data_IF_725874103595
#
_entry.id   IF_725874103595
#
_cell.length_a   1.000
_cell.length_b   1.000
_cell.length_c   1.000
_cell.angle_alpha   90.00
_cell.angle_beta   90.00
_cell.angle_gamma   90.00
#
_symmetry.space_group_name_H-M   'P 1'
#
loop_
_entity.id
_entity.type
_entity.pdbx_description
1 polymer ?
#
# COMPACT_ATOMS: atom_id res chain seq x y z
N UNK A 1 -3.60 27.40 -20.16
CA UNK A 1 -2.74 26.41 -19.28
C UNK A 1 -0.79 26.91 -19.28
N UNK A 2 -0.33 26.78 -20.41
CA UNK A 2 1.48 27.16 -20.13
C UNK A 2 1.33 28.81 -20.01
N UNK A 3 0.29 29.59 -20.59
CA UNK A 3 0.00 30.80 -20.57
C UNK A 3 -0.44 31.54 -19.12
N UNK A 4 -0.83 30.77 -18.60
CA UNK A 4 -1.65 31.32 -17.46
C UNK A 4 0.05 30.62 -15.77
N UNK A 5 0.89 29.86 -16.23
CA UNK A 5 1.41 29.47 -15.56
C UNK A 5 2.85 30.43 -15.73
N UNK A 6 2.83 30.99 -17.20
CA UNK A 6 3.98 31.56 -17.48
C UNK A 6 3.70 33.01 -16.60
N UNK A 7 2.90 33.33 -17.14
CA UNK A 7 2.22 34.66 -15.96
C UNK A 7 2.43 35.09 -14.63
N UNK A 8 1.95 33.74 -13.73
CA UNK A 8 2.23 33.60 -12.41
C UNK A 8 3.64 33.56 -12.15
N UNK A 9 4.72 32.80 -12.63
CA UNK A 9 6.10 32.69 -12.79
C UNK A 9 7.17 33.74 -13.16
N UNK A 10 6.49 34.76 -13.71
CA UNK A 10 6.66 35.96 -14.33
C UNK A 10 6.68 36.34 -12.98
N UNK A 11 5.87 36.68 -11.92
CA UNK A 11 5.08 37.54 -10.91
C UNK A 11 6.08 36.81 -9.64
N UNK A 12 6.44 35.57 -9.24
CA UNK A 12 7.38 35.12 -8.84
C UNK A 12 9.15 35.42 -9.42
N UNK A 13 9.12 36.32 -9.88
CA UNK A 13 10.51 36.69 -10.73
C UNK A 13 11.34 35.06 -11.04
N UNK A 14 10.73 34.02 -11.74
CA UNK A 14 11.26 33.12 -12.33
C UNK A 14 11.10 32.98 -13.29
N UNK A 15 12.55 33.27 -14.13
CA UNK A 15 12.72 33.53 -15.50
C UNK A 15 11.94 31.21 -16.35
N UNK A 16 11.56 31.36 -16.96
CA UNK A 16 11.03 29.92 -18.16
C UNK A 16 11.89 30.03 -19.20
N UNK A 17 12.80 29.28 -19.78
CA UNK A 17 13.42 28.87 -20.41
C UNK A 17 13.21 27.12 -21.34
N UNK A 18 13.17 27.23 -22.47
CA UNK A 18 12.91 25.92 -23.11
C UNK A 18 14.10 25.57 -23.82
N UNK A 19 14.74 24.35 -23.32
CA UNK A 19 15.57 23.90 -24.05
C UNK A 19 15.54 22.30 -24.32
N UNK A 20 16.06 22.19 -25.58
CA UNK A 20 16.13 21.36 -26.38
C UNK A 20 16.53 19.40 -25.54
N UNK A 21 15.93 18.49 -25.87
CA UNK A 21 16.78 17.52 -25.43
C UNK A 21 18.67 17.25 -25.68
N UNK A 22 18.72 17.83 -26.65
CA UNK A 22 20.18 17.47 -26.90
C UNK A 22 20.97 18.66 -26.09
N UNK A 23 20.34 19.78 -25.90
CA UNK A 23 20.99 21.16 -24.56
C UNK A 23 21.11 19.97 -23.61
N UNK A 24 19.71 19.67 -23.06
CA UNK A 24 20.02 18.72 -21.47
C UNK A 24 21.13 17.73 -21.24
N UNK A 25 21.17 17.12 -22.32
CA UNK A 25 21.85 16.05 -22.24
C UNK A 25 23.53 16.47 -22.22
N UNK A 26 23.95 17.97 -22.90
CA UNK A 26 25.15 18.21 -22.88
C UNK A 26 25.71 19.01 -21.50
N UNK A 27 24.43 19.43 -20.76
CA UNK A 27 24.69 20.18 -19.44
C UNK A 27 25.62 19.02 -18.31
N UNK A 28 26.82 19.76 -18.20
CA UNK A 28 27.75 18.88 -16.77
C UNK A 28 27.69 19.28 -15.42
N UNK A 29 27.17 20.63 -14.93
CA UNK A 29 26.88 20.96 -13.64
C UNK A 29 25.75 21.43 -13.82
N UNK A 30 25.11 21.26 -12.61
CA UNK A 30 23.23 22.04 -12.35
C UNK A 30 23.33 23.11 -10.95
N UNK A 31 23.43 24.20 -11.03
CA UNK A 31 22.73 24.75 -9.75
C UNK A 31 21.95 24.87 -9.52
N UNK A 32 21.37 24.05 -8.37
CA UNK A 32 20.24 23.27 -8.31
C UNK A 32 19.58 24.70 -6.66
N UNK A 33 20.33 25.47 -6.91
CA UNK A 33 20.16 27.50 -6.02
C UNK A 33 19.22 28.23 -7.27
N UNK A 34 19.82 28.24 -8.32
CA UNK A 34 19.10 28.93 -9.22
C UNK A 34 17.90 28.51 -10.28
N UNK A 35 18.28 26.82 -10.46
CA UNK A 35 17.60 26.48 -11.40
C UNK A 35 16.99 25.49 -11.46
N UNK A 36 15.82 24.66 -11.71
CA UNK A 36 14.70 24.55 -11.57
C UNK A 36 14.52 23.13 -13.21
N UNK A 37 14.27 21.79 -13.37
CA UNK A 37 13.71 21.67 -14.68
C UNK A 37 12.64 20.72 -14.74
N UNK A 38 11.63 21.44 -15.74
CA UNK A 38 10.71 21.33 -15.89
C UNK A 38 10.29 19.63 -17.17
N UNK A 39 10.17 18.47 -16.78
CA UNK A 39 9.68 17.90 -17.17
C UNK A 39 8.32 16.99 -16.89
N UNK A 40 8.11 16.38 -18.47
CA UNK A 40 6.45 15.72 -18.12
C UNK A 40 6.74 14.69 -18.15
N UNK A 41 7.86 13.60 -18.46
CA UNK A 41 8.10 12.29 -18.45
C UNK A 41 9.30 11.66 -17.35
N UNK A 42 8.68 10.66 -16.33
CA UNK A 42 10.16 10.67 -14.87
C UNK A 42 10.59 9.64 -15.46
N UNK A 43 10.67 9.67 -16.72
CA UNK A 43 11.70 7.91 -17.10
C UNK A 43 12.41 8.25 -18.61
N UNK A 44 12.95 7.50 -19.22
CA UNK A 44 13.66 7.50 -20.08
C UNK A 44 14.96 8.88 -19.84
N UNK A 45 16.18 8.68 -21.04
CA UNK A 45 17.55 9.23 -20.66
C UNK A 45 18.00 10.33 -20.74
N UNK A 46 16.56 11.75 -20.53
CA UNK A 46 16.89 12.79 -20.20
C UNK A 46 16.46 13.40 -18.80
N UNK A 47 15.50 12.19 -17.76
CA UNK A 47 15.44 12.19 -16.99
C UNK A 47 16.44 11.34 -16.08
N UNK A 48 16.87 10.24 -16.38
CA UNK A 48 18.39 9.61 -16.11
C UNK A 48 19.35 10.19 -15.78
N UNK A 49 19.99 10.94 -17.02
CA UNK A 49 20.63 12.22 -17.22
C UNK A 49 20.45 13.77 -16.06
N UNK A 50 19.20 13.96 -16.18
CA UNK A 50 19.13 14.87 -14.66
C UNK A 50 19.38 14.41 -13.32
N UNK A 51 18.82 12.86 -13.23
CA UNK A 51 18.94 12.39 -11.86
C UNK A 51 20.47 11.91 -11.62
N UNK A 52 21.33 11.62 -12.52
CA UNK A 52 22.97 11.62 -12.11
C UNK A 52 23.63 13.05 -12.15
N UNK A 53 22.80 13.85 -13.01
CA UNK A 53 24.09 15.14 -12.45
C UNK A 53 23.15 16.05 -11.09
N UNK A 54 22.64 15.29 -10.44
CA UNK A 54 21.47 15.86 -8.82
C UNK A 54 20.64 16.87 -9.46
N UNK A 55 20.14 16.91 -10.80
CA UNK A 55 19.33 18.21 -10.91
C UNK A 55 17.96 18.41 -10.57
N UNK A 56 17.32 19.72 -10.03
CA UNK A 56 16.37 19.84 -9.82
C UNK A 56 15.60 19.05 -10.27
N UNK A 57 14.50 18.25 -10.43
CA UNK A 57 13.65 18.54 -11.25
C UNK A 57 11.94 18.23 -11.08
N UNK A 58 11.19 19.14 -11.51
CA UNK A 58 9.87 19.31 -11.26
C UNK A 58 8.53 18.61 -12.05
N UNK A 59 7.33 18.43 -12.47
CA UNK A 59 6.53 17.84 -13.39
C UNK A 59 6.06 19.67 -13.51
N UNK A 60 5.11 19.84 -14.34
CA UNK A 60 4.22 20.58 -14.69
C UNK A 60 2.83 20.48 -13.97
N UNK A 61 2.54 19.16 -13.29
CA UNK A 61 1.37 19.43 -12.33
C UNK A 61 1.76 19.64 -11.46
N UNK A 62 2.93 19.80 -10.62
CA UNK A 62 3.77 20.32 -9.67
C UNK A 62 3.46 21.56 -9.15
N UNK A 63 3.64 21.96 -10.45
CA UNK A 63 3.95 23.74 -10.77
C UNK A 63 2.62 24.20 -10.87
N UNK A 64 1.57 23.78 -11.61
CA UNK A 64 0.42 24.02 -11.24
C UNK A 64 -0.36 24.15 -10.01
N UNK A 65 -0.27 23.01 -9.20
CA UNK A 65 -0.40 22.47 -8.24
C UNK A 65 0.18 23.67 -7.06
N UNK A 66 1.02 23.89 -6.90
CA UNK A 66 2.02 25.09 -6.39
C UNK A 66 1.20 26.20 -6.51
N UNK A 67 1.13 26.91 -7.99
CA UNK A 67 0.56 27.95 -8.38
C UNK A 67 -0.80 27.73 -7.69
N UNK A 68 -1.67 27.01 -7.90
CA UNK A 68 -3.08 27.15 -7.65
C UNK A 68 -3.51 27.41 -5.87
N UNK A 69 -2.20 26.75 -5.42
CA UNK A 69 -2.20 26.95 -4.17
C UNK A 69 -1.96 27.78 -3.22
N UNK A 70 -1.25 28.68 -4.23
CA UNK A 70 -0.48 29.55 -3.19
C UNK A 70 0.58 29.21 -2.47
N UNK A 71 1.37 28.04 -2.90
CA UNK A 71 2.41 27.28 -2.19
C UNK A 71 3.90 27.80 -2.40
N UNK A 72 4.46 27.89 -1.64
CA UNK A 72 5.93 28.05 -2.16
C UNK A 72 6.72 26.80 -2.69
N UNK A 73 7.95 26.89 -3.78
CA UNK A 73 7.87 26.19 -4.31
C UNK A 73 8.75 25.49 -3.76
N UNK A 74 8.48 23.72 -3.84
CA UNK A 74 9.86 22.81 -2.90
C UNK A 74 10.91 22.43 -3.27
N UNK A 75 11.87 23.05 -2.08
CA UNK A 75 13.52 23.04 -2.47
C UNK A 75 14.14 21.67 -1.97
N UNK A 76 13.03 20.87 -1.68
CA UNK A 76 13.34 19.30 -0.75
C UNK A 76 11.89 18.25 -1.49
N UNK A 77 12.13 17.21 -1.50
CA UNK A 77 13.71 16.69 -2.62
C UNK A 77 13.55 17.08 -3.89
N UNK A 78 14.64 16.81 -4.55
CA UNK A 78 14.97 17.30 -5.79
C UNK A 78 14.05 16.77 -6.49
N UNK A 79 13.62 15.95 -6.82
CA UNK A 79 12.75 15.41 -7.74
C UNK A 79 11.34 15.10 -7.44
N UNK A 80 10.45 15.49 -7.57
CA UNK A 80 9.21 15.56 -7.49
C UNK A 80 8.16 15.98 -8.38
N UNK A 81 7.39 14.55 -8.81
CA UNK A 81 6.06 15.14 -9.66
C UNK A 81 5.16 15.48 -8.98
N UNK A 82 4.69 15.58 -7.69
CA UNK A 82 3.16 16.07 -7.19
C UNK A 82 3.57 16.28 -5.64
N UNK A 83 2.54 16.74 -4.86
CA UNK A 83 2.76 17.01 -3.38
C UNK A 83 1.44 15.91 -2.87
N UNK A 84 1.02 15.31 -4.01
CA UNK A 84 -0.34 14.07 -3.51
C UNK A 84 -0.06 13.24 -2.13
N UNK A 85 1.19 13.03 -2.08
CA UNK A 85 1.87 12.20 -0.58
C UNK A 85 2.16 13.10 0.23
N UNK A 86 2.28 14.38 0.16
CA UNK A 86 3.16 15.52 1.16
C UNK A 86 2.29 15.12 2.59
N UNK A 87 3.69 14.77 3.21
CA UNK A 87 3.55 14.68 4.98
C UNK A 87 2.57 13.16 5.09
N UNK A 88 2.54 12.31 3.91
CA UNK A 88 2.06 11.00 4.22
C UNK A 88 3.55 9.97 4.53
N UNK A 89 3.31 9.12 5.71
CA UNK A 89 4.26 8.07 5.63
C UNK A 89 3.79 6.82 5.46
N UNK A 90 4.44 6.49 4.24
CA UNK A 90 4.28 5.03 3.14
C UNK A 90 5.00 3.93 4.30
N UNK A 91 4.17 2.80 4.35
CA UNK A 91 5.14 1.31 4.69
C UNK A 91 4.98 0.34 3.50
N UNK A 92 5.79 -0.25 2.97
CA UNK A 92 5.47 -1.21 1.83
C UNK A 92 5.38 -2.95 2.56
N UNK A 93 4.52 -3.69 1.91
CA UNK A 93 5.10 -5.54 2.44
C UNK A 93 4.86 -6.12 1.40
N UNK A 94 5.05 -7.03 2.20
CA UNK A 94 4.56 -8.47 0.98
C UNK A 94 4.78 -8.60 -0.46
N UNK A 95 5.94 -7.56 -0.94
CA UNK A 95 6.04 -7.18 -2.46
C UNK A 95 7.73 -7.96 -2.63
N UNK A 96 7.88 -7.97 -4.04
CA UNK A 96 8.98 -8.16 -4.48
C UNK A 96 9.75 -7.29 -4.69
N UNK A 97 11.20 -7.29 -4.79
CA UNK A 97 12.40 -6.08 -4.48
C UNK A 97 11.86 -4.82 -6.01
N UNK A 98 11.77 -5.65 -6.76
CA UNK A 98 11.55 -4.46 -7.67
C UNK A 98 10.25 -3.63 -7.69
N UNK A 99 9.36 -4.08 -7.65
CA UNK A 99 8.05 -3.40 -7.45
C UNK A 99 8.24 -2.49 -6.05
N UNK A 100 8.63 -3.02 -4.95
CA UNK A 100 8.73 -2.45 -4.09
C UNK A 100 9.78 -1.21 -4.24
N UNK A 101 10.86 -0.68 -5.19
CA UNK A 101 11.85 0.00 -5.22
C UNK A 101 10.92 0.85 -6.58
N UNK A 102 10.46 0.47 -7.12
CA UNK A 102 9.09 0.82 -8.14
C UNK A 102 8.54 1.64 -6.98
N UNK A 103 7.98 1.31 -6.75
CA UNK A 103 6.43 1.91 -5.61
C UNK A 103 7.44 3.10 -4.68
N UNK A 104 8.33 2.97 -4.07
CA UNK A 104 9.46 3.93 -3.81
C UNK A 104 9.24 4.96 -4.16
N UNK A 105 10.43 4.85 -5.33
CA UNK A 105 10.27 6.12 -5.99
C UNK A 105 9.11 6.92 -6.97
N UNK A 106 8.06 5.78 -6.72
CA UNK A 106 6.93 6.67 -6.99
C UNK A 106 6.19 7.55 -6.04
N UNK A 107 6.31 7.26 -5.00
CA UNK A 107 5.79 7.74 -3.87
C UNK A 107 6.80 8.72 -3.39
N UNK A 108 8.10 8.66 -3.03
CA UNK A 108 9.10 9.49 -2.98
C UNK A 108 9.09 11.04 -3.90
N UNK A 109 8.62 10.52 -5.26
CA UNK A 109 8.33 11.41 -6.25
C UNK A 109 7.37 12.30 -5.85
N UNK A 110 6.07 11.44 -5.25
CA UNK A 110 4.60 12.30 -4.79
C UNK A 110 4.84 13.24 -3.51
N UNK A 111 6.08 12.98 -2.91
CA UNK A 111 6.30 13.63 -1.85
C UNK A 111 5.88 13.13 -0.63
N UNK A 112 5.93 11.68 -0.60
CA UNK A 112 5.58 11.09 0.91
C UNK A 112 6.99 10.30 0.94
N UNK A 113 6.51 10.43 2.08
CA UNK A 113 8.27 9.07 2.99
C UNK A 113 8.05 7.70 2.60
N UNK A 114 8.57 7.13 2.48
CA UNK A 114 8.53 5.78 2.52
C UNK A 114 9.49 4.86 3.48
N UNK A 115 8.86 4.24 4.75
CA UNK A 115 9.64 3.99 5.87
C UNK A 115 10.43 2.84 5.46
N UNK A 116 10.90 2.05 6.18
CA UNK A 116 11.62 0.51 5.84
C UNK A 116 10.94 -0.10 6.66
N UNK A 117 10.89 0.14 7.77
CA UNK A 117 9.94 -0.49 8.93
C UNK A 117 8.81 0.61 8.98
N UNK A 118 7.73 -0.04 10.04
CA UNK A 118 6.77 0.50 10.37
C UNK A 118 6.56 0.74 12.24
N UNK A 119 6.18 2.26 12.02
CA UNK A 119 5.91 2.69 13.21
C UNK A 119 4.85 3.50 13.81
N UNK A 120 4.64 4.08 14.43
CA UNK A 120 3.47 4.53 14.64
C UNK A 120 3.10 5.93 14.22
N UNK A 121 4.15 6.54 13.41
CA UNK A 121 4.04 7.72 12.58
C UNK A 121 3.72 7.16 10.77
N UNK A 122 3.46 6.46 11.02
CA UNK A 122 2.86 5.58 9.57
C UNK A 122 1.37 6.04 9.14
N UNK A 123 1.02 6.48 8.31
CA UNK A 123 -0.20 6.68 7.89
C UNK A 123 -0.49 5.67 6.75
N UNK A 124 -0.08 5.08 5.92
CA UNK A 124 -0.40 4.20 5.28
C UNK A 124 0.55 2.72 4.88
N UNK A 125 -0.18 1.59 5.05
CA UNK A 125 0.11 0.35 4.88
C UNK A 125 0.17 -0.26 3.19
N UNK A 126 0.87 -0.21 2.12
CA UNK A 126 0.84 -0.85 1.33
C UNK A 126 1.26 -2.14 0.97
N UNK A 127 -0.11 -3.06 1.04
CA UNK A 127 0.27 -4.52 0.62
C UNK A 127 -0.36 -5.29 -0.44
N UNK A 128 0.23 -6.16 -1.20
CA UNK A 128 -0.61 -7.00 -2.02
C UNK A 128 -0.86 -8.34 -1.62
N UNK A 129 -0.84 -8.46 -0.23
CA UNK A 129 -1.90 -9.78 -0.18
C UNK A 129 -1.51 -9.38 1.94
N UNK A 130 -2.54 -9.99 2.61
CA UNK A 130 -3.07 -9.60 3.89
C UNK A 130 -2.08 -10.92 4.44
N UNK A 131 -0.96 -11.04 5.35
CA UNK A 131 -0.55 -11.54 6.04
C UNK A 131 -0.24 -11.77 7.36
N UNK A 132 -1.18 -12.74 7.96
CA UNK A 132 -1.57 -12.82 9.49
C UNK A 132 0.01 -13.00 10.46
N UNK A 133 1.07 -12.98 9.68
CA UNK A 133 2.21 -13.48 10.31
C UNK A 133 3.10 -12.25 10.00
N UNK A 134 2.68 -11.31 9.26
CA UNK A 134 3.28 -10.14 9.33
C UNK A 134 3.57 -9.02 10.17
N UNK A 135 4.63 -8.76 10.85
CA UNK A 135 4.82 -7.70 11.81
C UNK A 135 3.98 -6.20 11.78
N UNK A 136 4.22 -5.93 10.42
CA UNK A 136 3.83 -4.37 9.73
C UNK A 136 2.31 -4.76 9.44
N UNK A 137 1.39 -5.77 9.04
CA UNK A 137 0.06 -5.98 8.99
C UNK A 137 -0.38 -6.31 10.61
N UNK A 138 0.05 -7.15 11.59
CA UNK A 138 -0.61 -6.92 12.98
C UNK A 138 -0.65 -5.72 13.35
N UNK A 139 0.71 -4.94 12.87
CA UNK A 139 0.66 -3.31 13.82
C UNK A 139 -0.24 -1.95 12.95
N UNK A 140 -0.38 -2.58 11.90
CA UNK A 140 -1.62 -1.45 11.09
C UNK A 140 -2.62 -1.68 11.56
N UNK A 141 -2.98 -3.11 11.38
CA UNK A 141 -4.31 -3.52 12.18
C UNK A 141 -4.28 -3.00 13.53
N UNK A 142 -3.63 -3.05 14.41
CA UNK A 142 -3.70 -2.59 15.89
C UNK A 142 -3.89 -1.39 15.85
N UNK A 143 -3.51 -0.25 14.97
CA UNK A 143 -3.35 0.94 14.90
C UNK A 143 -4.44 1.81 14.49
N UNK A 144 -5.10 0.71 13.54
CA UNK A 144 -6.90 0.82 12.06
C UNK A 144 -5.86 1.75 11.28
N UNK A 145 -4.33 1.84 10.67
CA UNK A 145 -3.91 2.27 9.75
C UNK A 145 -4.45 1.52 8.31
N UNK A 146 -4.99 2.55 7.33
CA UNK A 146 -5.22 1.96 6.01
C UNK A 146 -4.54 1.27 5.45
N UNK A 147 -5.25 0.16 4.98
CA UNK A 147 -4.07 -1.40 3.99
C UNK A 147 -4.63 -0.90 2.84
N UNK A 148 -3.91 -0.64 1.95
CA UNK A 148 -4.06 -0.58 0.67
C UNK A 148 -3.16 -1.19 -0.13
N UNK A 149 -4.02 -1.76 -1.61
CA UNK A 149 -3.31 -2.58 -2.96
C UNK A 149 -2.08 -1.84 -3.39
N UNK A 150 -1.22 -2.01 -4.21
CA UNK A 150 0.26 -1.47 -5.16
C UNK A 150 -0.57 -0.40 -5.66
N UNK A 151 -1.45 -1.03 -6.07
CA UNK A 151 -1.87 -0.15 -7.55
C UNK A 151 -2.88 1.09 -7.01
N UNK A 152 -2.99 0.97 -5.96
CA UNK A 152 -3.37 2.76 -5.52
C UNK A 152 -2.05 3.53 -5.59
N UNK A 153 -0.85 3.72 -5.35
CA UNK A 153 0.23 4.32 -5.71
C UNK A 153 -0.06 4.30 -7.24
N UNK A 154 -0.01 3.85 -7.51
CA UNK A 154 0.06 3.88 -9.56
C UNK A 154 -1.38 4.93 -9.90
N UNK A 155 -2.43 4.47 -9.16
CA UNK A 155 -3.27 5.52 -9.66
C UNK A 155 -3.19 6.92 -8.87
N UNK A 156 -2.75 7.13 -7.51
CA UNK A 156 -2.33 8.54 -6.89
C UNK A 156 -1.31 9.25 -8.31
N UNK A 157 -0.70 8.58 -8.68
CA UNK A 157 0.70 9.18 -9.97
C UNK A 157 -0.37 9.31 -10.96
N UNK A 158 -0.99 8.22 -11.92
CA UNK A 158 -1.64 9.10 -13.44
C UNK A 158 -2.71 10.09 -12.60
N UNK A 159 -3.34 10.22 -11.51
CA UNK A 159 -4.36 11.05 -10.97
C UNK A 159 -3.78 12.32 -10.41
N UNK A 160 -2.59 12.61 -10.31
CA UNK A 160 -1.71 13.61 -9.95
C UNK A 160 -2.55 15.14 -9.55
N UNK A 161 -3.32 15.54 -10.88
CA UNK A 161 -3.60 16.71 -11.26
C UNK A 161 -4.85 17.27 -9.63
N UNK A 162 -5.44 15.90 -9.12
CA UNK A 162 -6.87 15.81 -8.28
C UNK A 162 -6.07 15.71 -7.30
N UNK A 163 -5.22 16.05 -6.24
CA UNK A 163 -4.43 15.22 -4.84
C UNK A 163 -5.60 15.28 -3.82
N UNK A 164 -6.90 16.23 -4.05
CA UNK A 164 -8.12 15.94 -2.93
C UNK A 164 -8.52 15.00 -2.58
N UNK A 165 -8.70 14.39 -3.42
CA UNK A 165 -9.26 12.72 -3.76
C UNK A 165 -8.66 11.87 -2.85
N UNK A 166 -7.30 12.21 -2.73
CA UNK A 166 -6.42 10.89 -2.18
C UNK A 166 -6.43 10.70 -0.65
N UNK A 167 -6.63 11.25 -0.12
CA UNK A 167 -7.17 11.78 1.63
C UNK A 167 -8.62 10.87 1.95
N UNK A 168 -9.46 10.93 0.74
CA UNK A 168 -11.35 10.62 0.94
C UNK A 168 -11.05 9.25 1.55
N UNK A 169 -12.13 8.42 2.55
CA UNK A 169 -12.22 7.64 2.85
C UNK A 169 -12.60 6.57 1.94
N UNK A 170 -13.80 7.22 1.13
CA UNK A 170 -13.64 6.60 0.06
C UNK A 170 -13.28 5.92 -0.95
N UNK A 171 -12.00 6.52 -1.65
CA UNK A 171 -11.23 6.63 -2.42
C UNK A 171 -10.11 4.90 -1.71
N UNK A 172 -9.65 5.38 -0.55
CA UNK A 172 -8.83 4.67 0.17
C UNK A 172 -10.10 2.95 0.34
N UNK A 173 -11.36 3.18 0.87
CA UNK A 173 -11.70 1.85 0.44
C UNK A 173 -12.06 1.38 -1.12
N UNK A 174 -12.00 1.85 -1.70
CA UNK A 174 -11.61 0.98 -3.24
C UNK A 174 -10.76 0.37 -3.28
N UNK A 175 -9.20 0.50 -3.26
CA UNK A 175 -7.83 0.06 -3.05
C UNK A 175 -7.79 -0.19 -1.85
N UNK A 176 -8.66 -1.01 -0.98
CA UNK A 176 -7.95 -1.64 0.01
C UNK A 176 -8.30 -2.99 -0.68
N UNK A 177 -7.08 -4.30 0.51
CA UNK A 177 -6.81 -5.27 -0.03
C UNK A 177 -8.01 -5.79 0.34
N UNK A 178 -8.70 -6.65 -0.90
CA UNK A 178 -9.57 -7.83 -0.31
C UNK A 178 -9.16 -8.84 0.73
N UNK A 179 -10.90 -9.17 1.90
CA UNK A 179 -10.12 -9.35 3.13
C UNK A 179 -9.67 -10.83 3.15
N UNK A 180 -10.33 -11.68 1.98
CA UNK A 180 -9.95 -12.96 1.56
C UNK A 180 -8.59 -13.36 0.36
N UNK A 181 -8.08 -12.21 0.12
CA UNK A 181 -7.17 -11.97 -1.69
C UNK A 181 -6.39 -13.43 -0.78
N UNK A 182 -6.12 -14.09 -2.13
CA UNK A 182 -4.86 -15.28 -1.53
C UNK A 182 -6.05 -16.61 -0.84
N UNK A 183 -6.79 -16.29 -0.01
CA UNK A 183 -7.52 -17.37 0.88
C UNK A 183 -8.06 -18.58 -0.20
N UNK A 184 -8.64 -19.76 -0.46
CA UNK A 184 -9.11 -20.75 -0.94
C UNK A 184 -9.47 -21.85 0.16
N UNK A 185 -10.84 -21.34 0.24
CA UNK A 185 -11.63 -21.51 1.67
C UNK A 185 -12.85 -22.98 1.34
N UNK A 186 -12.69 -23.92 1.95
CA UNK A 186 -13.79 -25.10 1.81
C UNK A 186 -14.36 -24.81 2.93
N UNK A 187 -15.15 -25.56 3.50
CA UNK A 187 -15.62 -25.85 4.43
C UNK A 187 -16.54 -27.36 5.25
N UNK A 188 -16.57 -27.69 5.73
CA UNK A 188 -17.42 -28.45 6.57
C UNK A 188 -18.36 -28.80 7.88
N UNK A 189 -19.13 -29.23 7.75
CA UNK A 189 -20.35 -29.30 8.87
C UNK A 189 -21.55 -28.58 8.67
N UNK A 190 -21.33 -28.00 7.64
CA UNK A 190 -22.10 -26.66 7.05
C UNK A 190 -23.73 -27.88 5.99
N UNK A 191 -24.73 -27.11 6.14
CA UNK A 191 -26.02 -27.46 5.18
C UNK A 191 -26.11 -26.74 3.84
N UNK A 192 -26.75 -27.04 2.99
CA UNK A 192 -26.02 -26.92 1.51
C UNK A 192 -26.67 -25.34 1.51
N UNK A 193 -27.37 -24.72 2.17
CA UNK A 193 -27.55 -23.18 1.79
C UNK A 193 -26.57 -22.41 2.20
N UNK A 194 -25.95 -22.74 3.66
CA UNK A 194 -25.21 -22.03 4.31
C UNK A 194 -23.71 -22.32 3.72
N UNK A 195 -23.51 -23.65 3.18
CA UNK A 195 -22.31 -23.48 2.02
C UNK A 195 -22.38 -22.37 1.00
N UNK A 196 -23.76 -22.47 0.11
CA UNK A 196 -23.82 -21.62 -1.01
C UNK A 196 -23.43 -20.29 -0.24
N UNK A 197 -24.25 -19.71 1.02
CA UNK A 197 -23.59 -18.62 1.34
C UNK A 197 -22.40 -17.97 1.77
N UNK A 198 -21.39 -19.14 2.29
CA UNK A 198 -20.40 -18.85 2.64
C UNK A 198 -19.50 -18.91 1.22
N UNK A 199 -19.92 -19.54 0.27
CA UNK A 199 -19.57 -19.71 -0.98
C UNK A 199 -19.31 -18.15 -1.58
N UNK A 200 -20.58 -17.51 -1.78
CA UNK A 200 -20.76 -16.37 -1.96
C UNK A 200 -20.13 -15.30 -1.53
N UNK A 201 -19.89 -15.05 -0.02
CA UNK A 201 -19.58 -14.62 1.16
C UNK A 201 -17.86 -14.33 0.97
N UNK A 202 -17.53 -15.68 0.22
CA UNK A 202 -15.97 -15.72 0.31
C UNK A 202 -15.67 -14.90 -1.48
N UNK A 203 -16.08 -15.51 -2.38
CA UNK A 203 -16.33 -14.97 -3.88
C UNK A 203 -16.19 -13.68 -3.65
N UNK A 204 -17.48 -12.76 -2.97
CA UNK A 204 -17.72 -11.30 -2.67
C UNK A 204 -16.56 -10.66 -2.24
N UNK A 205 -15.40 -11.41 -1.41
CA UNK A 205 -14.51 -10.75 -0.82
C UNK A 205 -13.21 -11.22 -1.07
N UNK A 206 -13.11 -11.72 -2.35
CA UNK A 206 -11.95 -11.72 -2.94
C UNK A 206 -10.96 -13.04 -3.00
N UNK A 207 -11.68 -14.32 -2.01
CA UNK A 207 -11.17 -15.52 -2.18
C UNK A 207 -11.87 -16.46 -3.18
N UNK A 208 -11.16 -17.56 -2.60
CA UNK A 208 -12.00 -18.86 -3.91
C UNK A 208 -12.63 -19.57 -2.63
N UNK A 209 -13.75 -19.73 -3.35
CA UNK A 209 -14.43 -21.12 -2.31
C UNK A 209 -14.35 -22.89 -3.23
N UNK A 210 -14.04 -23.52 -2.31
CA UNK A 210 -14.25 -24.79 -3.03
C UNK A 210 -14.69 -26.08 -2.29
N UNK A 211 -15.42 -26.71 -2.95
CA UNK A 211 -16.32 -27.86 -2.11
C UNK A 211 -15.78 -28.82 -1.48
N UNK A 212 -14.44 -29.12 -2.15
CA UNK A 212 -13.88 -30.64 -1.53
C UNK A 212 -12.29 -29.56 -1.05
N UNK A 213 -11.82 -30.69 -0.12
CA UNK A 213 -10.84 -29.99 0.54
C UNK A 213 -9.45 -30.34 0.12
N UNK A 214 -8.67 -30.03 -0.82
CA UNK A 214 -7.01 -30.76 -1.39
C UNK A 214 -6.10 -29.95 -1.04
N UNK A 215 -5.25 -31.23 -0.60
CA UNK A 215 -3.71 -30.64 -0.38
C UNK A 215 -2.93 -29.63 -1.11
N UNK A 216 -2.48 -28.81 -0.38
CA UNK A 216 -1.82 -27.81 -1.29
C UNK A 216 -2.10 -26.82 -1.95
N UNK A 217 -3.69 -26.98 -1.94
CA UNK A 217 -4.38 -26.07 -2.73
C UNK A 217 -5.12 -25.50 -1.49
N UNK A 218 -5.70 -25.77 -0.61
CA UNK A 218 -6.88 -24.77 0.06
C UNK A 218 -5.72 -24.77 0.91
N UNK A 219 -6.29 -23.55 2.02
CA UNK A 219 -5.48 -22.88 2.28
C UNK A 219 -6.30 -22.50 3.43
N UNK A 220 -7.56 -22.68 3.69
CA UNK A 220 -8.27 -22.66 4.70
C UNK A 220 -9.55 -23.86 4.72
N UNK A 221 -9.67 -24.40 6.37
CA UNK A 221 -10.97 -24.82 6.01
C UNK A 221 -11.85 -24.12 7.84
N UNK A 222 -13.13 -24.06 7.11
CA UNK A 222 -14.09 -23.47 8.28
C UNK A 222 -14.81 -24.33 8.61
N UNK A 223 -14.82 -25.08 9.61
CA UNK A 223 -15.56 -26.10 10.79
C UNK A 223 -16.48 -25.48 11.87
N UNK A 224 -18.02 -26.02 12.44
CA UNK A 224 -18.05 -25.85 13.12
C UNK A 224 -17.49 -26.23 14.48
N UNK A 225 -17.37 -27.75 14.45
CA UNK A 225 -16.53 -28.18 15.92
C UNK A 225 -15.59 -29.21 14.79
N UNK A 226 -14.27 -28.96 16.23
CA UNK A 226 -13.32 -30.25 15.60
C UNK A 226 -13.27 -31.39 15.64
N UNK A 227 -14.30 -31.64 14.72
CA UNK A 227 -14.78 -33.03 14.66
C UNK A 227 -14.76 -33.96 12.87
N UNK A 228 -14.37 -34.79 12.62
CA UNK A 228 -14.83 -35.38 11.33
C UNK A 228 -13.55 -35.20 10.58
N UNK A 229 -13.77 -36.14 9.72
CA UNK A 229 -12.41 -36.49 8.32
C UNK A 229 -11.72 -35.23 7.84
N UNK A 230 -12.59 -34.15 7.29
CA UNK A 230 -12.36 -33.16 7.20
C UNK A 230 -11.05 -32.14 8.21
N UNK A 231 -11.12 -32.10 9.07
CA UNK A 231 -10.97 -31.82 10.56
C UNK A 231 -9.11 -32.34 10.99
N UNK A 232 -9.55 -33.35 10.33
CA UNK A 232 -8.18 -34.32 10.69
C UNK A 232 -7.65 -34.28 9.76
N UNK A 233 -8.01 -34.82 8.43
CA UNK A 233 -6.99 -34.02 7.06
C UNK A 233 -6.28 -32.73 7.07
N UNK A 234 -7.31 -31.46 7.82
CA UNK A 234 -6.70 -30.00 7.62
C UNK A 234 -5.32 -30.09 8.28
N UNK A 235 -5.84 -30.91 9.76
CA UNK A 235 -4.73 -30.54 11.28
C UNK A 235 -2.97 -31.07 10.24
N UNK A 236 -3.51 -32.40 9.73
CA UNK A 236 -2.30 -32.93 9.34
C UNK A 236 -1.54 -32.15 8.03
N UNK A 237 -2.35 -31.83 7.14
CA UNK A 237 -1.90 -30.96 5.87
C UNK A 237 -1.46 -29.62 6.42
N UNK A 238 -1.72 -28.55 7.38
CA UNK A 238 -1.14 -27.52 7.89
C UNK A 238 -1.63 -26.64 7.57
N UNK A 239 -3.65 -27.29 6.96
CA UNK A 239 -4.22 -26.16 5.94
C UNK A 239 -4.98 -25.56 7.63
N UNK A 240 -5.18 -23.90 7.74
CA UNK A 240 -5.39 -23.45 9.25
C UNK A 240 -7.06 -23.70 8.95
N UNK A 241 -7.15 -24.23 10.21
CA UNK A 241 -8.81 -24.48 10.57
C UNK A 241 -9.29 -23.34 11.69
N UNK A 242 -10.71 -23.01 11.14
CA UNK A 242 -11.25 -21.71 11.47
C UNK A 242 -12.38 -21.66 11.95
N UNK A 243 -13.47 -20.86 12.29
CA UNK A 243 -14.85 -21.39 12.82
C UNK A 243 -15.79 -19.92 11.73
N UNK A 244 -17.17 -20.47 11.70
CA UNK A 244 -17.97 -19.69 10.99
C UNK A 244 -17.46 -18.04 11.35
N UNK A 245 -17.53 -17.67 12.74
CA UNK A 245 -16.99 -16.29 13.37
C UNK A 245 -15.59 -15.71 12.64
N UNK A 246 -14.69 -16.55 12.45
CA UNK A 246 -13.64 -15.95 11.79
C UNK A 246 -14.13 -14.93 10.40
N UNK A 247 -15.05 -16.08 9.24
CA UNK A 247 -15.31 -15.17 7.91
C UNK A 247 -16.23 -14.05 8.15
N UNK A 248 -16.87 -14.06 9.15
CA UNK A 248 -17.68 -12.56 9.22
C UNK A 248 -17.14 -12.04 10.18
N UNK A 249 -16.83 -12.32 10.91
CA UNK A 249 -15.04 -11.05 11.75
C UNK A 249 -14.38 -10.55 10.72
N UNK A 250 -13.75 -10.83 9.85
CA UNK A 250 -12.88 -11.06 8.85
C UNK A 250 -13.68 -9.91 7.71
N UNK A 251 -14.95 -10.30 7.24
CA UNK A 251 -15.99 -9.33 6.35
C UNK A 251 -16.61 -7.78 7.68
N UNK A 252 -16.79 -8.08 8.38
CA UNK A 252 -17.31 -6.78 8.94
C UNK A 252 -16.69 -5.37 9.16
N UNK A 253 -14.92 -6.44 9.75
CA UNK A 253 -14.22 -5.22 9.90
C UNK A 253 -13.25 -4.56 9.03
N UNK A 254 -13.26 -5.46 7.55
CA UNK A 254 -12.74 -5.93 6.37
C UNK A 254 -11.02 -5.57 6.71
N UNK A 255 -10.88 -6.58 7.81
CA UNK A 255 -9.34 -6.77 8.49
C UNK A 255 -9.16 -8.68 8.30
N UNK A 256 -8.13 -9.22 7.93
CA UNK A 256 -7.91 -10.67 8.19
C UNK A 256 -7.57 -10.78 9.61
N UNK A 257 -8.23 -11.46 10.08
CA UNK A 257 -7.81 -11.79 11.81
C UNK A 257 -6.89 -13.08 11.62
N UNK A 258 -5.87 -13.39 12.94
CA UNK A 258 -5.05 -14.65 12.82
C UNK A 258 -6.15 -15.92 13.06
N UNK A 259 -6.00 -16.88 12.53
CA UNK A 259 -6.76 -18.07 12.26
C UNK A 259 -6.56 -19.08 13.49
N UNK A 260 -5.57 -19.11 14.29
CA UNK A 260 -5.64 -19.40 15.49
C UNK A 260 -6.51 -18.94 16.68
N UNK A 261 -6.66 -17.65 16.66
CA UNK A 261 -7.90 -17.09 17.61
C UNK A 261 -9.35 -17.26 17.76
N UNK A 262 -9.87 -18.04 16.26
CA UNK A 262 -10.99 -18.81 15.54
C UNK A 262 -11.08 -20.41 15.30
N UNK A 263 -9.73 -20.92 15.91
CA UNK A 263 -9.56 -21.89 15.85
C UNK A 263 -11.28 -23.27 16.88
N UNK A 264 -11.70 -23.82 16.43
CA UNK A 264 -12.66 -24.64 17.01
C UNK A 264 -12.34 -25.16 17.96
N UNK A 265 -11.12 -25.75 18.42
CA UNK A 265 -10.79 -26.36 19.42
C UNK A 265 -10.41 -25.43 20.30
N UNK A 266 -10.74 -25.05 21.59
CA UNK A 266 -11.06 -24.43 22.93
C UNK A 266 -9.31 -24.08 23.19
N UNK A 267 -8.55 -24.83 23.39
CA UNK A 267 -7.24 -25.19 23.75
C UNK A 267 -6.24 -24.87 22.83
N UNK A 268 -6.34 -25.04 21.93
CA UNK A 268 -6.10 -23.77 20.84
C UNK A 268 -5.92 -22.64 20.73
N UNK A 269 -7.47 -22.16 20.50
CA UNK A 269 -7.64 -21.16 20.88
C UNK A 269 -7.04 -20.13 21.52
N UNK A 270 -6.65 -21.02 23.13
CA UNK A 270 -6.44 -20.16 24.07
C UNK A 270 -4.71 -20.16 24.84
N UNK A 271 -4.41 -21.28 23.49
CA UNK A 271 -2.97 -21.32 24.13
C UNK A 271 -1.80 -19.79 23.45
N UNK A 272 -1.48 -19.14 24.01
CA UNK A 272 -0.92 -17.95 24.09
C UNK A 272 0.47 -18.79 23.39
N UNK A 273 1.51 -17.97 22.40
CA UNK A 273 2.83 -18.01 22.56
C UNK A 273 3.70 -17.74 23.80
N UNK A 274 4.43 -18.35 24.23
CA UNK A 274 5.45 -18.23 25.05
C UNK A 274 6.15 -17.10 24.58
N UNK A 275 6.22 -16.15 25.54
CA UNK A 275 6.52 -14.74 24.81
C UNK A 275 7.89 -14.44 23.79
N UNK A 276 7.80 -13.86 22.48
CA UNK A 276 8.46 -12.97 21.53
C UNK A 276 8.60 -11.30 22.80
N UNK A 277 9.88 -11.37 22.92
CA UNK A 277 9.74 -9.63 23.52
C UNK A 277 9.20 -8.78 22.94
N UNK A 278 8.44 -8.07 23.76
CA UNK A 278 7.96 -7.13 23.19
C UNK A 278 9.13 -5.86 22.57
N UNK A 279 8.57 -5.67 21.11
CA UNK A 279 9.94 -3.85 20.61
C UNK A 279 9.69 -2.89 21.75
N UNK A 280 10.76 -2.89 22.55
CA UNK A 280 10.51 -1.61 23.51
C UNK A 280 10.52 -0.03 22.81
N UNK A 281 9.88 0.66 23.10
CA UNK A 281 9.78 2.48 22.04
C UNK A 281 11.76 2.44 22.65
N UNK A 282 12.02 3.21 21.21
CA UNK A 282 12.95 4.16 21.61
C UNK A 282 12.85 5.29 21.91
N UNK A 283 13.38 5.38 23.64
CA UNK A 283 12.90 6.28 23.81
C UNK A 283 14.26 7.61 23.56
N UNK A 284 14.24 8.59 22.93
CA UNK A 284 14.64 9.68 22.24
C UNK A 284 15.06 10.07 23.64
N UNK A 285 16.23 10.50 24.18
CA UNK A 285 15.68 11.45 25.54
C UNK A 285 16.58 12.71 24.95
N UNK A 286 16.23 14.08 24.98
CA UNK A 286 16.71 14.93 24.77
C UNK A 286 17.88 14.88 25.09
#
# INVERSE_FOLDING_TARGET
MLSECKQRLEQMHVALEYLEDQEILDIDEVDNQQSAFIINTFDGQIFDHLQEKNARIWSHHLLSQCLSQSKPLPKTPLVLHSLAFEGTAISLSGMNKEKKTELKKKAEMMGGTVLPNFYSTTDLLVAETLDTTAQKYLAAVKWKIPIVRPEFIDKVWSQCANPTSLKDPKFLKEYRVPVFKGCIICTSGLNPQERTIVGQLVENHGGKYVAEMAKDVCTHLVVVSPAGEKYKFASLWGIKVVTPTWLRRCVETGMRFHERKFHPDPEIASRTRKSVQKPTKPTVKA
#
